data_IF_640302692601
#
_entry.id   IF_640302692601
#
_cell.length_a   1.000
_cell.length_b   1.000
_cell.length_c   1.000
_cell.angle_alpha   90.00
_cell.angle_beta   90.00
_cell.angle_gamma   90.00
#
_symmetry.space_group_name_H-M   'P 1'
#
loop_
_entity.id
_entity.type
_entity.pdbx_description
1 polymer ?
#
# COMPACT_ATOMS: atom_id res chain seq x y z
N UNK A 1 27.03 41.40 34.51
CA UNK A 1 28.23 40.43 34.49
C UNK A 1 27.07 39.26 34.84
N UNK A 2 27.88 38.09 34.12
CA UNK A 2 26.62 36.67 34.09
C UNK A 2 25.38 36.91 33.70
N UNK A 3 25.85 36.43 32.07
CA UNK A 3 24.78 35.43 31.20
C UNK A 3 25.44 35.47 29.63
N UNK A 4 26.40 35.34 29.33
CA UNK A 4 26.70 35.61 27.92
C UNK A 4 27.79 34.81 27.37
N UNK A 5 27.88 33.68 28.54
CA UNK A 5 29.04 32.44 27.26
C UNK A 5 28.25 30.96 28.15
N UNK A 6 27.11 30.75 27.03
CA UNK A 6 26.92 29.46 27.09
C UNK A 6 25.97 29.04 25.54
N UNK A 7 26.81 29.63 24.77
CA UNK A 7 26.15 29.28 23.07
C UNK A 7 26.92 29.24 22.30
N UNK A 8 28.07 28.61 22.78
CA UNK A 8 29.52 28.41 21.47
C UNK A 8 30.32 26.50 22.04
N UNK A 9 29.14 25.57 22.20
CA UNK A 9 29.99 24.54 22.12
C UNK A 9 29.12 23.35 21.78
N UNK A 10 28.13 23.22 20.78
CA UNK A 10 27.09 22.50 20.53
C UNK A 10 27.42 22.10 18.81
N UNK A 11 28.74 22.36 18.30
CA UNK A 11 29.17 22.19 16.86
C UNK A 11 30.10 21.55 16.26
N UNK A 12 30.65 20.55 17.24
CA UNK A 12 31.57 19.23 16.83
C UNK A 12 31.94 18.48 18.01
N UNK A 13 30.98 17.54 18.25
CA UNK A 13 31.30 15.55 18.43
C UNK A 13 30.12 15.01 17.95
N UNK A 14 29.62 13.33 17.48
CA UNK A 14 29.21 12.50 17.85
C UNK A 14 28.46 11.98 17.14
N UNK A 15 28.04 11.47 16.29
CA UNK A 15 28.92 10.48 15.30
C UNK A 15 28.24 9.94 14.06
N UNK A 16 29.09 9.74 13.32
CA UNK A 16 28.52 8.28 12.01
C UNK A 16 28.18 7.16 12.98
N UNK A 17 26.65 7.33 12.91
CA UNK A 17 25.69 5.84 13.08
C UNK A 17 24.19 6.19 12.68
N UNK A 18 23.92 6.25 11.66
CA UNK A 18 22.60 6.43 10.81
C UNK A 18 22.17 4.73 10.82
N UNK A 19 21.03 4.54 11.81
CA UNK A 19 20.70 3.24 12.09
C UNK A 19 19.35 3.37 11.26
N UNK A 20 19.38 3.09 10.45
CA UNK A 20 17.89 1.99 9.47
C UNK A 20 16.57 2.43 10.04
N UNK A 21 16.56 4.39 9.87
CA UNK A 21 14.67 4.60 9.46
C UNK A 21 14.50 4.65 8.35
N UNK A 22 13.84 3.27 8.47
CA UNK A 22 13.03 2.62 7.05
C UNK A 22 12.18 4.06 6.10
N UNK A 23 12.08 3.38 5.22
CA UNK A 23 11.55 4.48 3.82
C UNK A 23 10.19 5.03 3.41
N UNK A 24 9.44 5.35 5.14
CA UNK A 24 8.18 5.25 5.03
C UNK A 24 7.13 6.43 5.90
N UNK A 25 8.52 7.85 5.33
CA UNK A 25 7.91 9.32 5.52
C UNK A 25 7.96 10.31 4.76
N UNK A 26 8.92 9.82 3.47
CA UNK A 26 9.32 10.80 2.62
C UNK A 26 8.31 10.84 1.38
N UNK A 27 7.24 11.35 1.69
CA UNK A 27 6.56 12.18 0.56
C UNK A 27 6.78 14.01 0.65
N UNK A 28 6.98 14.48 1.82
CA UNK A 28 6.94 16.16 1.73
C UNK A 28 8.96 16.45 2.05
N UNK A 29 9.73 15.18 1.96
CA UNK A 29 11.03 15.78 1.85
C UNK A 29 11.87 15.70 0.31
N UNK A 30 11.36 15.24 -0.27
CA UNK A 30 12.00 15.15 -1.48
C UNK A 30 11.46 16.15 -2.50
N UNK A 31 10.82 17.43 -2.41
CA UNK A 31 10.71 18.60 -3.34
C UNK A 31 11.81 19.39 -3.66
N UNK A 32 12.99 19.19 -2.27
CA UNK A 32 13.92 20.26 -2.25
C UNK A 32 14.78 20.33 -3.08
N UNK A 33 15.34 18.60 -3.10
CA UNK A 33 16.85 18.53 -3.45
C UNK A 33 17.37 18.57 -5.36
N UNK A 34 16.45 19.12 -5.84
CA UNK A 34 16.31 19.17 -7.65
C UNK A 34 17.19 18.15 -8.10
N UNK A 35 17.06 16.69 -7.61
CA UNK A 35 17.85 15.69 -8.27
C UNK A 35 16.99 14.91 -8.91
N UNK A 36 16.85 14.73 -10.07
CA UNK A 36 16.14 14.26 -11.19
C UNK A 36 16.17 12.40 -10.96
N UNK A 37 15.52 12.01 -10.18
CA UNK A 37 15.80 10.83 -9.85
C UNK A 37 14.31 10.24 -11.17
N UNK A 38 14.80 9.59 -11.88
CA UNK A 38 14.60 8.90 -12.50
C UNK A 38 14.53 7.47 -11.91
N UNK A 39 12.94 6.86 -11.72
CA UNK A 39 12.87 5.90 -11.01
C UNK A 39 13.24 4.87 -12.04
N UNK A 40 13.74 3.75 -11.27
CA UNK A 40 14.93 2.91 -11.70
C UNK A 40 14.32 2.15 -12.51
N UNK A 41 15.00 1.72 -14.09
CA UNK A 41 13.72 1.09 -15.34
C UNK A 41 13.19 -0.16 -14.44
N UNK A 42 12.18 -0.12 -14.32
CA UNK A 42 11.89 -1.40 -13.83
C UNK A 42 12.26 -2.77 -14.93
N UNK A 43 12.65 -3.85 -14.24
CA UNK A 43 13.31 -5.11 -14.66
C UNK A 43 12.15 -6.04 -16.20
N UNK A 44 12.49 -5.80 -17.21
CA UNK A 44 11.31 -6.01 -18.47
C UNK A 44 10.83 -7.37 -18.18
N UNK A 45 9.80 -7.47 -17.87
CA UNK A 45 8.84 -8.52 -17.00
C UNK A 45 8.76 -9.16 -18.72
N UNK A 46 9.02 -10.39 -18.46
CA UNK A 46 8.62 -11.85 -19.35
C UNK A 46 7.22 -12.12 -18.40
N UNK A 47 6.10 -11.35 -19.31
CA UNK A 47 5.01 -11.96 -19.53
C UNK A 47 4.65 -13.28 -18.64
N UNK A 48 5.40 -14.02 -19.28
CA UNK A 48 4.38 -14.89 -19.27
C UNK A 48 5.33 -16.27 -18.14
N UNK A 49 6.07 -15.42 -16.99
CA UNK A 49 6.39 -15.95 -16.17
C UNK A 49 5.75 -16.15 -14.78
N UNK A 50 4.60 -17.11 -14.15
CA UNK A 50 3.92 -17.19 -13.14
C UNK A 50 5.00 -17.30 -11.94
N UNK A 51 4.47 -16.32 -10.88
CA UNK A 51 5.64 -16.52 -9.87
C UNK A 51 4.72 -17.23 -8.77
N UNK A 52 5.69 -18.18 -7.87
CA UNK A 52 4.86 -19.09 -7.03
C UNK A 52 4.63 -18.08 -5.88
N UNK A 53 3.82 -18.58 -5.36
CA UNK A 53 3.27 -18.37 -3.78
C UNK A 53 4.26 -17.65 -2.88
N UNK A 54 4.34 -16.46 -2.60
CA UNK A 54 5.35 -16.16 -2.00
C UNK A 54 4.51 -15.50 -0.30
N UNK A 55 5.78 -15.77 1.04
CA UNK A 55 4.71 -16.11 2.18
C UNK A 55 3.37 -16.33 2.09
N UNK A 56 3.38 -17.67 2.17
CA UNK A 56 2.09 -18.49 2.18
C UNK A 56 0.73 -17.82 1.70
N UNK A 57 0.90 -16.74 0.63
CA UNK A 57 0.09 -16.02 0.07
C UNK A 57 -0.54 -16.97 -1.19
N UNK A 58 -2.03 -17.66 -0.69
CA UNK A 58 -2.89 -17.87 -1.68
C UNK A 58 -3.55 -17.35 -2.67
N UNK A 59 -4.20 -17.80 -3.34
CA UNK A 59 -4.99 -17.16 -4.18
C UNK A 59 -6.40 -16.16 -3.57
N UNK A 60 -7.06 -17.22 -2.72
CA UNK A 60 -8.35 -16.14 -1.97
C UNK A 60 -7.60 -15.05 -0.46
N UNK A 61 -6.90 -15.35 0.09
CA UNK A 61 -5.56 -14.11 0.58
C UNK A 61 -5.06 -13.22 -0.12
N UNK A 62 -4.55 -13.23 -1.56
CA UNK A 62 -4.17 -12.02 -3.03
C UNK A 62 -5.28 -11.24 -2.86
N UNK A 63 -6.53 -11.81 -3.46
CA UNK A 63 -7.80 -11.20 -3.78
C UNK A 63 -7.78 -10.50 -2.60
N UNK A 64 -8.10 -11.24 -1.32
CA UNK A 64 -8.73 -10.38 -0.34
C UNK A 64 -7.70 -9.26 0.31
N UNK A 65 -6.26 -9.53 -0.37
CA UNK A 65 -5.40 -8.54 0.33
C UNK A 65 -5.05 -7.15 -0.71
N UNK A 66 -6.08 -7.16 -2.07
CA UNK A 66 -6.21 -5.96 -3.30
C UNK A 66 -6.87 -4.84 -2.93
N UNK A 67 -8.32 -6.00 -2.24
CA UNK A 67 -8.76 -4.44 -1.73
C UNK A 67 -10.64 -4.95 -1.43
N UNK A 68 -11.59 -4.34 -1.46
CA UNK A 68 -12.66 -4.82 -0.92
C UNK A 68 -13.23 -5.12 -2.07
N UNK A 69 -14.00 -6.40 -1.73
CA UNK A 69 -14.89 -6.78 -3.26
C UNK A 69 -13.95 -7.75 -4.49
N UNK A 70 -12.85 -8.20 -4.04
CA UNK A 70 -12.30 -8.26 -4.56
C UNK A 70 -12.13 -9.92 -4.55
N UNK A 71 -12.85 -10.71 -3.61
CA UNK A 71 -12.65 -11.53 -3.26
C UNK A 71 -14.08 -12.50 -3.62
N UNK A 72 -15.24 -11.42 -4.05
CA UNK A 72 -16.58 -11.73 -4.09
C UNK A 72 -16.98 -13.30 -5.12
N UNK A 73 -15.80 -13.13 -6.47
CA UNK A 73 -16.01 -14.07 -7.65
C UNK A 73 -14.69 -15.33 -6.93
N UNK A 74 -13.77 -15.20 -6.11
CA UNK A 74 -13.10 -15.62 -5.87
C UNK A 74 -13.04 -17.41 -6.14
N UNK A 75 -14.45 -18.05 -5.97
CA UNK A 75 -14.80 -19.22 -6.65
C UNK A 75 -14.71 -19.47 -7.65
N UNK A 76 -14.80 -18.36 -9.13
CA UNK A 76 -14.38 -18.98 -10.01
C UNK A 76 -13.25 -19.18 -10.75
N UNK A 77 -12.18 -18.77 -10.04
CA UNK A 77 -10.85 -18.65 -10.37
C UNK A 77 -10.21 -19.88 -9.55
N UNK A 78 -10.20 -20.81 -10.21
CA UNK A 78 -9.41 -22.28 -9.79
C UNK A 78 -8.56 -22.42 -9.03
N UNK A 79 -7.17 -21.71 -10.14
CA UNK A 79 -6.14 -22.04 -9.27
C UNK A 79 -5.03 -20.76 -9.21
N UNK A 80 -4.31 -20.74 -8.35
CA UNK A 80 -3.35 -19.42 -8.17
C UNK A 80 -2.80 -19.13 -9.83
N UNK A 81 -2.25 -20.30 -10.91
CA UNK A 81 -2.20 -20.11 -12.16
C UNK A 81 -2.77 -19.58 -12.66
N UNK A 82 -4.25 -19.84 -13.20
CA UNK A 82 -5.75 -19.37 -13.57
C UNK A 82 -5.41 -17.53 -13.31
N UNK A 83 -5.23 -17.31 -11.99
CA UNK A 83 -5.36 -15.60 -11.91
C UNK A 83 -4.54 -14.99 -12.30
N UNK A 84 -2.72 -15.62 -12.54
CA UNK A 84 -1.64 -14.78 -13.13
C UNK A 84 -1.88 -15.52 -14.54
N UNK A 85 -2.46 -15.93 -15.29
CA UNK A 85 -2.77 -15.85 -16.68
C UNK A 85 -3.95 -15.44 -17.62
N UNK A 86 -4.90 -15.28 -16.52
CA UNK A 86 -5.98 -14.06 -17.08
C UNK A 86 -5.76 -13.36 -17.18
N UNK A 87 -6.50 -12.45 -18.28
CA UNK A 87 -6.81 -11.12 -19.05
C UNK A 87 -7.77 -10.18 -18.73
N UNK A 88 -7.46 -9.04 -18.64
CA UNK A 88 -8.45 -8.31 -17.98
C UNK A 88 -9.96 -8.28 -18.67
N UNK A 89 -10.16 -9.08 -19.87
CA UNK A 89 -11.52 -9.06 -20.58
C UNK A 89 -12.26 -10.12 -19.86
N UNK A 90 -11.41 -11.60 -19.43
CA UNK A 90 -11.86 -12.93 -18.69
C UNK A 90 -12.01 -12.45 -17.35
N UNK A 91 -11.71 -11.44 -16.49
CA UNK A 91 -12.53 -10.87 -15.36
C UNK A 91 -13.41 -10.00 -15.56
N UNK A 92 -13.91 -9.31 -16.69
CA UNK A 92 -15.43 -8.88 -16.91
C UNK A 92 -16.17 -10.19 -17.20
N UNK A 93 -15.95 -11.09 -18.01
CA UNK A 93 -16.67 -11.99 -18.39
C UNK A 93 -17.07 -13.12 -17.18
N UNK A 94 -16.36 -13.25 -16.09
CA UNK A 94 -16.66 -13.59 -14.97
C UNK A 94 -17.73 -12.67 -14.00
N UNK A 95 -17.62 -12.03 -14.17
CA UNK A 95 -18.78 -10.43 -13.65
C UNK A 95 -17.90 -9.82 -12.46
N UNK A 96 -16.56 -9.80 -12.87
CA UNK A 96 -15.89 -8.53 -11.82
C UNK A 96 -16.85 -6.80 -12.87
N UNK A 97 -16.79 -5.83 -11.69
CA UNK A 97 -16.81 -4.62 -12.12
C UNK A 97 -15.06 -4.07 -13.07
N UNK A 98 -15.02 -3.05 -13.60
CA UNK A 98 -14.11 -2.70 -14.46
C UNK A 98 -13.51 -2.32 -13.61
N UNK A 99 -13.33 -1.78 -12.49
CA UNK A 99 -12.61 -0.97 -11.34
C UNK A 99 -12.18 -2.07 -10.92
N UNK A 100 -12.24 -3.18 -10.84
CA UNK A 100 -12.24 -4.77 -9.77
C UNK A 100 -11.23 -5.34 -10.59
N UNK A 101 -11.60 -5.53 -11.90
CA UNK A 101 -10.55 -6.13 -12.36
C UNK A 101 -9.33 -5.73 -13.03
N UNK A 102 -9.54 -4.18 -13.13
CA UNK A 102 -8.40 -3.14 -13.64
C UNK A 102 -7.05 -2.99 -12.13
N UNK A 103 -8.48 -3.80 -10.81
CA UNK A 103 -6.99 -3.36 -9.81
C UNK A 103 -6.27 -4.74 -9.64
N UNK A 104 -7.23 -5.25 -9.95
CA UNK A 104 -6.47 -7.36 -9.68
C UNK A 104 -5.48 -7.21 -10.74
N UNK A 105 -5.70 -7.24 -11.92
CA UNK A 105 -4.54 -6.91 -12.83
C UNK A 105 -3.40 -6.29 -12.72
N UNK A 106 -3.67 -4.86 -11.86
CA UNK A 106 -2.67 -3.78 -11.71
C UNK A 106 -1.72 -4.55 -10.42
N UNK A 107 -2.08 -5.09 -9.46
CA UNK A 107 -1.17 -5.74 -8.33
C UNK A 107 -0.71 -7.41 -8.97
N UNK A 108 -1.36 -8.12 -9.96
CA UNK A 108 -0.81 -9.46 -10.82
C UNK A 108 0.33 -8.91 -11.04
N UNK A 109 0.89 -7.45 -11.97
CA UNK A 109 1.86 -7.23 -12.74
C UNK A 109 2.76 -6.33 -11.63
N UNK A 110 2.02 -6.06 -10.23
CA UNK A 110 3.44 -5.70 -9.17
C UNK A 110 3.73 -6.63 -8.45
N UNK A 111 2.71 -7.85 -8.06
CA UNK A 111 3.14 -9.56 -7.63
C UNK A 111 4.42 -9.89 -8.73
N UNK A 112 4.23 -9.60 -10.00
CA UNK A 112 5.38 -10.37 -10.92
C UNK A 112 6.97 -9.25 -10.44
N UNK A 113 6.58 -8.54 -10.66
CA UNK A 113 7.71 -7.42 -10.12
C UNK A 113 8.41 -7.59 -8.78
N UNK A 114 8.09 -8.38 -8.10
CA UNK A 114 8.48 -8.64 -6.84
C UNK A 114 7.50 -7.78 -5.57
N UNK A 115 6.68 -7.22 -6.00
CA UNK A 115 5.60 -6.61 -4.56
C UNK A 115 4.68 -7.18 -4.32
N UNK A 116 5.06 -7.22 -2.70
CA UNK A 116 3.85 -7.81 -2.08
C UNK A 116 2.35 -7.09 -1.95
N UNK A 117 1.19 -7.53 -2.42
CA UNK A 117 -0.03 -6.83 -1.74
C UNK A 117 0.31 -6.21 0.00
N UNK A 118 0.31 -4.71 -0.41
CA UNK A 118 -0.01 -4.35 0.88
C UNK A 118 -1.34 -4.21 1.15
N UNK A 119 -1.70 -4.51 2.24
CA UNK A 119 -3.17 -3.84 2.67
C UNK A 119 -2.90 -2.30 3.36
N UNK A 120 -3.52 -1.54 2.93
CA UNK A 120 -3.86 -0.58 3.55
C UNK A 120 -5.54 -0.54 3.95
N UNK A 121 -5.44 -1.14 4.80
CA UNK A 121 -6.42 -0.80 6.07
C UNK A 121 -6.27 0.40 6.40
N UNK A 122 -6.93 1.68 5.86
CA UNK A 122 -7.38 2.61 6.10
C UNK A 122 -8.38 3.15 5.61
N UNK A 123 -9.36 3.00 5.98
CA UNK A 123 -10.71 4.14 5.95
C UNK A 123 -10.14 5.53 6.01
N UNK A 124 -9.90 6.39 5.60
CA UNK A 124 -9.82 7.78 5.67
C UNK A 124 -10.41 8.40 7.10
N UNK A 125 -9.05 8.50 7.84
CA UNK A 125 -9.28 8.89 9.19
C UNK A 125 -10.11 9.54 9.37
N UNK A 126 -10.52 10.25 9.05
CA UNK A 126 -11.72 11.27 8.88
C UNK A 126 -13.03 10.76 8.90
N UNK A 127 -12.99 9.55 7.72
CA UNK A 127 -14.64 8.87 7.53
C UNK A 127 -15.09 7.89 8.80
N UNK A 128 -13.70 7.60 9.80
CA UNK A 128 -13.89 7.00 10.55
C UNK A 128 -14.04 7.96 12.07
N UNK A 129 -13.67 9.24 11.84
CA UNK A 129 -13.86 10.02 12.68
C UNK A 129 -15.29 10.95 12.70
N UNK A 130 -16.28 10.82 11.58
CA UNK A 130 -17.05 11.35 11.14
C UNK A 130 -18.19 10.12 11.47
N UNK A 131 -17.85 9.07 11.47
CA UNK A 131 -19.09 8.00 12.15
C UNK A 131 -18.72 7.89 13.76
N UNK A 132 -18.06 8.10 14.26
CA UNK A 132 -17.53 8.08 15.61
C UNK A 132 -18.53 9.15 16.33
N UNK A 133 -18.32 10.72 15.74
CA UNK A 133 -18.74 11.55 16.37
C UNK A 133 -20.26 11.77 15.50
N UNK A 134 -21.05 11.08 14.60
CA UNK A 134 -22.25 10.99 14.32
C UNK A 134 -22.85 9.75 15.39
N UNK A 135 -22.37 8.69 16.21
CA UNK A 135 -22.65 7.92 17.28
C UNK A 135 -22.70 8.62 18.00
N UNK A 136 -21.73 9.16 18.84
CA UNK A 136 -21.73 9.97 19.87
C UNK A 136 -23.02 11.07 19.74
N UNK A 137 -23.13 11.75 18.78
CA UNK A 137 -24.37 13.13 18.85
C UNK A 137 -25.90 11.80 18.93
N UNK A 138 -25.89 10.95 18.57
CA UNK A 138 -27.16 9.86 18.50
C UNK A 138 -27.53 9.63 20.12
N UNK A 139 -26.11 9.01 20.34
CA UNK A 139 -26.37 8.56 22.35
C UNK A 139 -26.46 9.24 22.94
N UNK A 140 -25.92 10.89 22.89
CA UNK A 140 -26.57 12.43 23.63
C UNK A 140 -28.08 12.24 23.43
N UNK A 141 -28.85 12.24 22.55
CA UNK A 141 -30.14 12.85 21.77
C UNK A 141 -30.73 11.74 22.91
N UNK A 142 -30.89 10.75 22.97
CA UNK A 142 -31.76 9.76 23.84
C UNK A 142 -32.04 10.12 25.83
N UNK A 143 -30.77 11.06 25.79
CA UNK A 143 -30.76 11.08 27.68
C UNK A 143 -31.22 12.63 27.94
N UNK A 144 -32.10 13.43 27.46
CA UNK A 144 -32.60 14.54 27.74
C UNK A 144 -34.48 13.84 27.20
#
# INVERSE_FOLDING_TARGET
>A
FFFDMAMRCCRQLVPAIAPRLGPWSGRACYAAAGTDYKEPPLPSITRDVIPPPRHGLNKDLFLRFIGPDCDAHASSIESWEKLFTMKYQDFIDVGYQHAQAMRIVRWVEYYKRGMLPVFRWRRPVKVVLKELMKKKKAANKGRR
#
